data_IF_891476958572
#
_entry.id   IF_891476958572
#
_cell.length_a   1.000
_cell.length_b   1.000
_cell.length_c   1.000
_cell.angle_alpha   90.00
_cell.angle_beta   90.00
_cell.angle_gamma   90.00
#
_symmetry.space_group_name_H-M   'P 1'
#
loop_
_entity.id
_entity.type
_entity.pdbx_description
1 polymer ?
#
# COMPACT_ATOMS: atom_id res chain seq x y z
N UNK A 1 -35.65 -27.68 18.36
CA UNK A 1 -34.87 -27.94 16.83
C UNK A 1 -34.56 -26.56 16.63
N UNK A 2 -33.33 -26.34 16.45
CA UNK A 2 -32.60 -25.02 15.78
C UNK A 2 -33.06 -24.68 14.61
N UNK A 3 -33.93 -23.73 14.17
CA UNK A 3 -33.87 -23.73 12.85
C UNK A 3 -32.84 -23.19 12.06
N UNK A 4 -32.71 -24.45 10.68
CA UNK A 4 -31.50 -23.96 10.38
C UNK A 4 -31.70 -23.18 9.07
N UNK A 5 -32.90 -22.41 8.65
CA UNK A 5 -33.09 -21.15 8.38
C UNK A 5 -32.36 -20.34 9.17
N UNK A 6 -32.67 -19.72 10.81
CA UNK A 6 -32.23 -18.75 11.81
C UNK A 6 -30.16 -18.89 11.24
N UNK A 7 -30.08 -20.73 11.15
CA UNK A 7 -28.17 -20.71 11.34
C UNK A 7 -27.74 -20.16 10.04
N UNK A 8 -28.27 -20.88 8.96
CA UNK A 8 -28.31 -19.84 7.76
C UNK A 8 -27.95 -18.64 7.53
N UNK A 9 -29.11 -17.80 8.14
CA UNK A 9 -29.22 -15.76 8.53
C UNK A 9 -27.84 -15.47 9.09
N UNK A 10 -27.58 -16.18 10.64
CA UNK A 10 -26.98 -16.27 11.38
C UNK A 10 -25.32 -16.47 10.65
N UNK A 11 -25.06 -17.74 9.70
CA UNK A 11 -23.60 -17.82 8.85
C UNK A 11 -23.40 -16.51 7.75
N UNK A 12 -24.79 -16.28 7.19
CA UNK A 12 -24.41 -15.43 6.35
C UNK A 12 -24.30 -13.88 6.90
N UNK A 13 -24.75 -13.45 8.38
CA UNK A 13 -24.73 -12.38 8.66
C UNK A 13 -23.36 -12.09 8.90
N UNK A 14 -22.61 -13.06 9.67
CA UNK A 14 -21.24 -13.10 9.45
C UNK A 14 -20.16 -13.21 8.39
N UNK A 15 -20.47 -14.05 7.20
CA UNK A 15 -19.93 -13.61 5.70
C UNK A 15 -19.78 -12.37 5.41
N UNK A 16 -20.96 -11.77 5.32
CA UNK A 16 -21.20 -10.26 5.01
C UNK A 16 -20.29 -9.06 5.81
N UNK A 17 -20.04 -9.60 7.29
CA UNK A 17 -19.56 -8.45 8.30
C UNK A 17 -18.04 -8.37 7.47
N UNK A 18 -17.69 -9.86 7.73
CA UNK A 18 -16.38 -10.35 6.66
C UNK A 18 -16.12 -9.63 5.60
N UNK A 19 -16.72 -9.60 4.68
CA UNK A 19 -16.73 -8.92 3.57
C UNK A 19 -16.81 -7.22 3.32
N UNK A 20 -17.36 -7.20 3.95
CA UNK A 20 -17.36 -5.83 4.68
C UNK A 20 -16.07 -5.13 4.79
N UNK A 21 -15.30 -6.29 5.89
CA UNK A 21 -13.96 -5.66 6.17
C UNK A 21 -13.13 -5.72 4.95
N UNK A 22 -13.04 -7.10 4.56
CA UNK A 22 -12.39 -7.41 3.36
C UNK A 22 -12.58 -5.60 2.15
N UNK A 23 -13.38 -5.45 1.48
CA UNK A 23 -13.69 -4.38 1.25
C UNK A 23 -12.75 -3.25 1.65
N UNK A 24 -13.00 -3.25 3.16
CA UNK A 24 -12.39 -1.79 3.63
C UNK A 24 -10.95 -2.13 3.64
N UNK A 25 -10.53 -3.55 3.37
CA UNK A 25 -9.02 -3.61 3.31
C UNK A 25 -8.40 -3.17 2.22
N UNK A 26 -8.74 -3.07 1.05
CA UNK A 26 -8.52 -3.59 -0.48
C UNK A 26 -8.73 -1.62 -0.90
N UNK A 27 -10.14 -1.51 -0.30
CA UNK A 27 -9.72 0.06 -0.61
C UNK A 27 -9.52 1.15 0.41
N UNK A 28 -8.92 0.78 1.35
CA UNK A 28 -8.15 1.70 2.07
C UNK A 28 -6.08 1.87 1.57
N UNK A 29 -6.00 -0.05 0.99
CA UNK A 29 -4.42 -0.01 0.50
C UNK A 29 -4.71 0.27 -0.93
N UNK A 30 -5.53 0.49 -1.58
CA UNK A 30 -6.05 0.59 -3.21
C UNK A 30 -6.10 2.51 -3.31
N UNK A 31 -6.18 3.19 -2.26
CA UNK A 31 -6.79 4.53 -2.05
C UNK A 31 -5.47 5.63 -2.47
N UNK A 32 -4.99 6.45 -3.37
CA UNK A 32 -3.56 7.22 -3.12
C UNK A 32 -4.12 8.52 -2.31
N UNK A 33 -3.52 9.12 -2.30
CA UNK A 33 -3.79 10.45 -0.91
C UNK A 33 -4.14 11.28 -1.84
N UNK A 34 -3.71 11.43 -2.98
CA UNK A 34 -4.44 12.93 -4.08
C UNK A 34 -6.22 12.48 -3.97
N UNK A 35 -6.21 11.18 -4.26
CA UNK A 35 -7.88 10.76 -4.53
C UNK A 35 -8.63 11.60 -2.94
N UNK A 36 -7.90 11.38 -2.08
CA UNK A 36 -9.18 11.22 -0.92
C UNK A 36 -8.47 13.08 -0.43
N UNK A 37 -7.53 13.69 -1.25
CA UNK A 37 -7.53 15.28 -0.82
C UNK A 37 -8.45 15.57 -1.57
N UNK A 38 -9.12 15.36 -3.09
CA UNK A 38 -10.41 16.23 -3.46
C UNK A 38 -11.39 16.04 -2.49
N UNK A 39 -11.64 15.13 -1.45
CA UNK A 39 -12.39 15.44 -0.64
C UNK A 39 -12.94 15.75 0.87
N UNK A 40 -13.61 16.85 1.64
CA UNK A 40 -13.80 17.22 2.05
C UNK A 40 -14.82 16.64 3.43
N UNK A 41 -14.22 17.04 4.56
CA UNK A 41 -15.11 16.64 6.07
C UNK A 41 -14.78 15.56 6.36
N UNK A 42 -14.84 15.11 7.81
CA UNK A 42 -15.15 14.15 8.96
C UNK A 42 -14.32 12.72 8.44
N UNK A 43 -15.31 12.07 7.21
CA UNK A 43 -15.51 10.69 6.86
C UNK A 43 -13.24 10.94 5.98
N UNK A 44 -13.30 11.92 4.98
CA UNK A 44 -11.86 12.23 4.39
C UNK A 44 -10.98 12.25 5.52
N UNK A 45 -10.90 12.95 6.51
CA UNK A 45 -10.00 13.54 6.88
C UNK A 45 -9.57 12.11 7.86
N UNK A 46 -10.30 10.86 8.29
CA UNK A 46 -10.42 9.46 8.90
C UNK A 46 -10.08 8.80 7.59
N UNK A 47 -10.01 8.83 6.77
CA UNK A 47 -9.25 8.19 5.48
C UNK A 47 -7.61 8.55 5.44
N UNK A 48 -7.76 9.91 5.03
CA UNK A 48 -6.74 10.18 5.44
C UNK A 48 -5.60 10.04 6.39
N UNK A 49 -6.32 9.85 7.59
CA UNK A 49 -5.81 9.12 9.07
C UNK A 49 -5.53 7.59 9.07
N UNK A 50 -6.03 7.01 8.49
CA UNK A 50 -5.83 5.44 8.51
C UNK A 50 -4.84 4.93 7.13
N UNK A 51 -4.89 6.04 6.41
CA UNK A 51 -3.67 5.79 4.87
C UNK A 51 -2.11 5.70 5.91
N UNK A 52 -1.80 7.03 6.47
CA UNK A 52 -0.44 7.58 7.48
C UNK A 52 -0.31 6.74 8.50
N UNK A 53 -1.45 5.42 8.66
CA UNK A 53 -1.17 4.41 10.23
C UNK A 53 -1.23 3.43 9.23
N UNK A 54 -1.05 2.72 8.42
CA UNK A 54 -1.49 1.47 7.55
C UNK A 54 -1.53 0.19 8.61
N UNK A 55 0.17 0.03 9.13
CA UNK A 55 0.21 -1.17 10.24
C UNK A 55 -1.30 -1.01 11.09
N UNK A 56 -1.66 -0.28 12.09
CA UNK A 56 -2.38 -0.69 13.00
C UNK A 56 -3.83 -0.81 11.89
N UNK A 57 -4.55 -0.29 10.95
CA UNK A 57 -5.30 -0.28 10.19
C UNK A 57 -5.25 -2.22 9.66
N UNK A 58 -4.42 -1.90 8.79
CA UNK A 58 -4.40 -3.44 7.95
C UNK A 58 -4.47 -4.69 9.58
N UNK A 59 -3.97 -4.17 10.57
CA UNK A 59 -3.56 -5.78 12.22
C UNK A 59 -5.54 -5.85 12.18
N UNK A 60 -5.90 -4.35 12.31
CA UNK A 60 -7.40 -4.64 13.05
C UNK A 60 -8.20 -4.88 12.02
N UNK A 61 -8.46 -4.86 10.76
CA UNK A 61 -9.56 -5.31 9.38
C UNK A 61 -8.92 -6.90 9.59
N UNK A 62 -7.87 -7.64 9.28
CA UNK A 62 -7.49 -8.48 9.22
C UNK A 62 -8.47 -9.24 10.52
N UNK A 63 -8.06 -8.46 11.46
CA UNK A 63 -8.49 -9.76 12.67
C UNK A 63 -10.16 -9.67 12.68
N UNK A 64 -11.01 -8.40 11.85
CA UNK A 64 -12.43 -8.82 11.64
C UNK A 64 -12.86 -10.01 10.61
N UNK A 65 -11.97 -9.52 9.57
CA UNK A 65 -12.43 -10.72 8.40
C UNK A 65 -11.80 -11.80 9.28
N UNK A 66 -10.91 -12.52 9.90
CA UNK A 66 -10.23 -13.30 10.34
C UNK A 66 -11.73 -14.00 11.46
N UNK A 67 -11.89 -13.35 12.43
CA UNK A 67 -13.06 -13.56 13.22
C UNK A 67 -14.70 -13.64 12.34
N UNK A 68 -14.80 -12.84 11.87
CA UNK A 68 -15.95 -13.52 11.08
C UNK A 68 -16.37 -14.64 10.61
N UNK A 69 -14.93 -14.85 9.79
CA UNK A 69 -14.51 -15.95 9.19
C UNK A 69 -14.54 -17.43 10.05
N UNK A 70 -13.89 -17.56 11.14
CA UNK A 70 -14.18 -18.12 12.09
C UNK A 70 -15.21 -18.28 12.75
N UNK A 71 -16.63 -17.51 13.06
CA UNK A 71 -17.39 -17.64 13.88
C UNK A 71 -18.52 -18.26 12.61
N UNK A 72 -18.61 -17.50 11.61
CA UNK A 72 -19.11 -18.61 10.55
C UNK A 72 -18.97 -19.91 9.95
N UNK A 73 -17.72 -20.27 9.90
CA UNK A 73 -17.51 -21.46 9.45
C UNK A 73 -18.00 -22.43 10.67
N UNK A 74 -17.26 -21.86 12.27
CA UNK A 74 -17.32 -22.48 13.43
C UNK A 74 -18.67 -22.86 13.83
N UNK A 75 -19.23 -21.98 14.02
CA UNK A 75 -20.74 -21.62 14.03
C UNK A 75 -21.86 -22.64 13.23
N UNK A 76 -22.13 -22.35 11.62
CA UNK A 76 -22.26 -22.91 10.98
C UNK A 76 -22.64 -24.51 11.06
N UNK A 77 -20.57 -24.84 10.44
CA UNK A 77 -20.49 -26.35 11.00
C UNK A 77 -21.09 -27.17 12.11
N UNK A 78 -21.09 -26.73 13.22
CA UNK A 78 -21.71 -27.22 14.62
C UNK A 78 -23.28 -26.82 14.52
N UNK A 79 -23.62 -26.59 13.92
CA UNK A 79 -25.08 -25.76 14.00
C UNK A 79 -26.03 -26.78 12.86
N UNK A 80 -25.35 -26.61 11.89
CA UNK A 80 -26.31 -27.29 10.38
C UNK A 80 -25.60 -28.69 9.70
N UNK A 81 -24.43 -29.19 10.52
CA UNK A 81 -23.99 -30.74 10.03
C UNK A 81 -25.26 -31.79 10.55
N UNK A 82 -25.71 -31.57 11.86
CA UNK A 82 -26.78 -32.57 12.39
C UNK A 82 -27.92 -32.78 11.59
N UNK A 83 -28.10 -31.19 11.00
CA UNK A 83 -29.41 -31.53 10.09
C UNK A 83 -28.78 -32.04 8.47
N UNK A 84 -27.79 -32.80 8.26
CA UNK A 84 -27.51 -33.15 7.76
C UNK A 84 -26.61 -34.64 7.08
N UNK A 85 -26.24 -34.96 8.73
CA UNK A 85 -26.23 -36.18 9.10
C UNK A 85 -26.84 -37.67 8.51
N UNK A 86 -28.09 -37.54 8.78
CA UNK A 86 -29.21 -38.39 8.38
C UNK A 86 -28.97 -38.65 7.14
N UNK A 87 -29.03 -37.51 6.03
CA UNK A 87 -28.82 -37.44 4.76
C UNK A 87 -27.79 -38.63 4.22
N UNK A 88 -26.37 -38.62 5.26
CA UNK A 88 -25.21 -39.40 4.93
C UNK A 88 -25.68 -41.16 5.66
N UNK A 89 -26.22 -41.10 7.00
CA UNK A 89 -26.70 -42.14 7.36
C UNK A 89 -27.89 -43.08 6.54
N UNK A 90 -28.41 -42.56 5.24
CA UNK A 90 -29.54 -42.83 4.19
C UNK A 90 -28.43 -43.71 3.39
N UNK A 91 -27.18 -43.37 3.38
CA UNK A 91 -26.05 -44.13 2.08
C UNK A 91 -25.81 -45.43 3.19
N UNK A 92 -26.31 -45.77 4.25
CA UNK A 92 -25.02 -46.79 4.95
C UNK A 92 -24.30 -46.71 5.73
N UNK A 93 -23.93 -45.23 5.48
CA UNK A 93 -22.77 -45.18 6.68
C UNK A 93 -23.00 -45.15 8.37
N UNK A 94 -21.97 -45.37 9.29
CA UNK A 94 -22.80 -45.80 10.40
C UNK A 94 -22.31 -43.92 11.09
N UNK A 95 -23.57 -44.17 12.26
CA UNK A 95 -23.65 -42.85 12.70
C UNK A 95 -22.24 -41.49 13.04
N UNK A 96 -21.40 -42.02 13.44
CA UNK A 96 -19.98 -41.65 13.69
C UNK A 96 -19.59 -40.81 12.66
N UNK A 97 -19.75 -41.46 11.35
CA UNK A 97 -18.67 -41.62 9.98
C UNK A 97 -20.00 -40.30 9.07
N UNK A 98 -21.07 -40.25 9.47
CA UNK A 98 -22.46 -39.59 8.98
C UNK A 98 -21.98 -38.13 9.76
N UNK A 99 -22.18 -38.17 10.79
CA UNK A 99 -21.90 -37.11 11.82
C UNK A 99 -20.49 -35.91 10.73
N UNK A 100 -19.17 -36.95 11.26
CA UNK A 100 -18.09 -36.33 10.74
C UNK A 100 -17.85 -36.03 8.99
N UNK A 101 -18.40 -36.93 8.46
CA UNK A 101 -19.01 -36.24 6.81
C UNK A 101 -19.51 -35.26 6.85
N UNK A 102 -21.13 -35.17 7.48
CA UNK A 102 -21.69 -33.93 7.51
C UNK A 102 -20.80 -32.46 7.75
N UNK A 103 -20.28 -32.76 9.00
CA UNK A 103 -19.19 -31.68 9.48
C UNK A 103 -18.21 -31.31 8.74
N UNK A 104 -17.38 -32.15 7.92
CA UNK A 104 -16.56 -31.81 6.91
C UNK A 104 -17.07 -31.03 5.57
N UNK A 105 -17.98 -31.83 5.35
CA UNK A 105 -19.23 -31.39 3.96
C UNK A 105 -20.12 -29.44 4.00
N UNK A 106 -20.33 -29.50 5.47
CA UNK A 106 -21.00 -28.48 5.82
C UNK A 106 -19.57 -27.43 5.62
N UNK A 107 -18.68 -27.34 6.94
CA UNK A 107 -17.83 -26.38 6.84
C UNK A 107 -16.84 -26.18 5.85
N UNK A 108 -16.69 -27.29 4.40
CA UNK A 108 -16.21 -26.57 3.43
C UNK A 108 -17.27 -26.21 2.51
N UNK A 109 -18.34 -26.36 2.54
CA UNK A 109 -19.54 -25.22 1.64
C UNK A 109 -19.49 -24.18 2.50
N UNK A 110 -19.68 -23.96 3.65
CA UNK A 110 -19.48 -22.65 4.05
C UNK A 110 -18.46 -22.12 4.04
N UNK A 111 -17.11 -22.36 4.03
CA UNK A 111 -15.82 -22.16 3.44
C UNK A 111 -15.91 -21.55 2.46
N UNK A 112 -16.63 -22.04 1.76
CA UNK A 112 -16.35 -21.49 -0.45
C UNK A 112 -17.72 -20.26 -0.06
N UNK A 113 -18.29 -20.34 0.33
CA UNK A 113 -19.31 -19.62 0.22
C UNK A 113 -19.17 -18.22 0.65
N UNK A 114 -18.44 -18.34 2.24
CA UNK A 114 -17.66 -17.27 2.86
C UNK A 114 -16.33 -16.66 2.35
N UNK A 115 -15.48 -17.66 1.25
CA UNK A 115 -14.31 -17.26 0.57
C UNK A 115 -14.72 -16.40 -0.37
N UNK A 116 -15.96 -16.56 -1.06
CA UNK A 116 -16.53 -16.23 -2.60
C UNK A 116 -17.17 -15.08 -1.88
N UNK A 117 -17.92 -14.44 -0.83
CA UNK A 117 -19.00 -13.68 -0.57
C UNK A 117 -18.45 -12.60 0.46
N UNK A 118 -17.87 -13.52 0.99
CA UNK A 118 -17.29 -12.45 2.61
C UNK A 118 -15.86 -12.19 2.42
N UNK A 119 -14.68 -12.39 1.05
CA UNK A 119 -13.84 -11.73 0.89
C UNK A 119 -13.63 -11.73 -1.11
N UNK A 120 -14.08 -12.61 -1.61
CA UNK A 120 -13.36 -12.49 -3.32
C UNK A 120 -14.05 -11.23 -4.00
N UNK A 121 -15.41 -11.54 -3.81
CA UNK A 121 -16.78 -10.35 -4.20
C UNK A 121 -16.84 -8.84 -3.74
N UNK A 122 -16.50 -9.05 -2.44
CA UNK A 122 -16.30 -7.59 -1.67
C UNK A 122 -15.00 -6.59 -2.15
N UNK A 123 -13.58 -7.50 -2.36
CA UNK A 123 -12.50 -7.08 -2.74
C UNK A 123 -12.85 -6.58 -3.97
N UNK A 124 -13.01 -7.29 -4.85
CA UNK A 124 -13.31 -6.97 -7.00
C UNK A 124 -14.34 -5.58 -6.30
N UNK A 125 -15.44 -5.77 -5.90
CA UNK A 125 -16.34 -4.12 -6.00
C UNK A 125 -15.30 -3.45 -5.67
N UNK A 126 -14.54 -3.57 -4.01
CA UNK A 126 -14.00 -2.36 -3.93
C UNK A 126 -12.91 -1.60 -4.50
N UNK A 127 -12.51 -2.33 -5.14
CA UNK A 127 -11.21 -1.95 -6.24
C UNK A 127 -11.24 -1.31 -7.40
N UNK A 128 -12.93 -1.27 -7.89
CA UNK A 128 -13.70 -0.47 -9.03
C UNK A 128 -14.34 0.59 -8.14
N UNK A 129 -14.58 0.67 -6.91
CA UNK A 129 -14.89 1.88 -6.35
C UNK A 129 -14.49 2.37 -4.84
N UNK A 130 -13.38 2.32 -4.86
CA UNK A 130 -12.18 2.33 -4.08
C UNK A 130 -12.46 3.81 -2.83
N UNK A 131 -12.60 4.84 -3.24
CA UNK A 131 -13.35 6.03 -2.97
C UNK A 131 -14.36 6.26 -2.54
N UNK A 132 -15.45 5.71 -2.79
CA UNK A 132 -16.30 5.49 -1.69
C UNK A 132 -16.87 4.34 -0.93
N UNK A 133 -16.47 3.06 -1.24
CA UNK A 133 -15.85 2.22 -0.35
C UNK A 133 -15.14 2.78 1.44
N UNK A 134 -13.67 3.24 0.95
CA UNK A 134 -13.06 3.64 2.01
C UNK A 134 -13.96 5.39 2.56
N UNK A 135 -14.79 5.97 2.10
CA UNK A 135 -15.59 7.02 3.17
C UNK A 135 -16.11 6.73 3.94
N UNK A 136 -16.98 5.51 3.15
CA UNK A 136 -18.12 4.48 4.58
C UNK A 136 -18.18 4.00 5.28
N UNK A 137 -16.53 2.92 4.80
CA UNK A 137 -15.93 2.13 5.50
C UNK A 137 -14.84 2.55 7.00
N UNK A 138 -14.48 3.52 6.52
CA UNK A 138 -13.39 4.05 7.29
C UNK A 138 -13.89 4.47 9.05
N UNK A 139 -15.31 4.59 8.98
CA UNK A 139 -15.70 4.83 10.38
C UNK A 139 -15.78 3.15 11.68
N UNK A 140 -16.45 2.39 10.59
CA UNK A 140 -16.51 1.13 11.32
C UNK A 140 -15.12 0.34 11.64
N UNK A 141 -14.13 0.63 10.89
CA UNK A 141 -12.98 0.55 10.53
C UNK A 141 -12.28 1.56 11.60
N UNK A 142 -12.52 2.56 12.14
CA UNK A 142 -11.53 3.57 13.15
C UNK A 142 -12.54 2.70 14.30
N UNK A 143 -13.62 2.36 14.61
CA UNK A 143 -14.01 1.63 15.81
C UNK A 143 -13.44 0.48 16.02
N UNK A 144 -13.60 -0.55 15.60
CA UNK A 144 -12.97 -1.68 15.68
C UNK A 144 -11.39 -1.24 16.51
N UNK A 145 -10.70 -0.85 15.02
CA UNK A 145 -9.26 -0.38 15.81
C UNK A 145 -9.13 0.35 17.11
N UNK A 146 -10.03 0.52 17.47
CA UNK A 146 -9.78 1.31 18.75
C UNK A 146 -10.23 0.26 20.05
N UNK A 147 -10.98 -0.49 19.72
CA UNK A 147 -11.41 -1.99 20.65
C UNK A 147 -10.46 -2.78 20.23
N UNK A 148 -10.24 -3.22 19.43
CA UNK A 148 -9.05 -3.89 19.48
C UNK A 148 -7.30 -3.48 19.49
N UNK A 149 -7.46 -2.18 19.89
CA UNK A 149 -6.14 -1.81 20.37
C UNK A 149 -4.99 -2.69 21.51
N UNK A 150 -5.64 -3.45 22.15
CA UNK A 150 -5.08 -3.68 23.08
C UNK A 150 -4.69 -5.15 22.36
N UNK A 151 -5.68 -5.92 21.86
CA UNK A 151 -5.09 -7.13 20.87
C UNK A 151 -4.17 -6.66 19.75
N UNK A 152 -4.11 -5.74 19.06
CA UNK A 152 -3.42 -5.42 17.74
C UNK A 152 -1.72 -5.04 18.66
N UNK A 153 -1.62 -4.46 19.85
CA UNK A 153 -0.34 -4.26 20.56
C UNK A 153 0.19 -5.37 20.59
N UNK A 154 -0.38 -6.74 21.40
CA UNK A 154 -0.11 -7.98 21.61
C UNK A 154 0.51 -8.68 20.19
N UNK A 155 -0.43 -8.63 19.11
CA UNK A 155 0.15 -8.61 17.99
C UNK A 155 1.76 -8.34 17.31
N UNK A 156 1.64 -7.17 17.72
CA UNK A 156 2.58 -5.82 17.28
C UNK A 156 3.74 -6.37 17.98
N UNK A 157 3.51 -6.74 19.40
CA UNK A 157 4.49 -7.01 20.09
C UNK A 157 5.16 -8.64 19.80
N UNK A 158 4.31 -9.91 19.49
CA UNK A 158 4.69 -11.09 18.52
C UNK A 158 5.34 -10.58 17.84
N UNK A 159 4.86 -10.16 16.53
CA UNK A 159 5.74 -9.97 14.80
C UNK A 159 6.56 -9.22 15.58
N UNK A 160 7.18 -8.48 16.14
CA UNK A 160 8.25 -7.73 16.02
C UNK A 160 9.75 -8.56 17.11
N UNK A 161 9.06 -9.24 17.92
CA UNK A 161 9.80 -10.35 18.99
C UNK A 161 10.16 -11.25 17.69
N UNK A 162 9.36 -12.13 16.84
CA UNK A 162 10.03 -12.96 15.89
C UNK A 162 10.76 -12.44 14.40
N UNK A 163 10.32 -10.85 14.12
CA UNK A 163 11.15 -10.33 13.12
C UNK A 163 12.48 -9.98 13.82
N UNK A 164 12.64 -9.68 14.87
CA UNK A 164 14.44 -9.12 15.39
C UNK A 164 14.84 -10.84 15.40
N UNK A 165 14.20 -12.39 15.93
CA UNK A 165 14.79 -13.21 15.70
C UNK A 165 15.48 -13.64 14.17
N UNK A 166 14.79 -12.85 13.35
CA UNK A 166 15.43 -13.24 11.90
C UNK A 166 16.66 -11.64 11.48
N UNK A 167 16.91 -11.12 12.51
CA UNK A 167 17.64 -9.92 12.43
C UNK A 167 17.41 -8.97 11.52
N UNK A 168 15.61 -8.73 11.07
CA UNK A 168 15.62 -7.77 10.73
C UNK A 168 14.73 -6.61 12.04
N UNK A 169 15.39 -5.22 11.82
CA UNK A 169 14.60 -4.03 12.71
C UNK A 169 13.06 -3.68 12.17
N UNK A 170 12.32 -4.01 13.28
CA UNK A 170 11.00 -3.82 13.20
C UNK A 170 10.61 -2.46 12.65
N UNK A 171 11.50 -1.29 12.99
CA UNK A 171 11.14 0.12 13.37
C UNK A 171 12.29 0.75 12.33
N UNK A 172 13.40 -0.18 11.48
CA UNK A 172 13.84 0.27 9.84
C UNK A 172 13.17 0.83 9.75
N UNK A 173 13.29 2.71 9.15
CA UNK A 173 13.00 2.98 7.93
C UNK A 173 13.66 2.40 6.77
N UNK A 174 13.02 2.12 5.76
CA UNK A 174 13.47 2.01 4.47
C UNK A 174 14.41 2.49 4.06
N UNK A 175 16.08 2.29 3.63
CA UNK A 175 16.78 2.98 3.48
C UNK A 175 16.28 4.43 2.62
N UNK A 176 17.45 5.49 3.32
CA UNK A 176 17.05 6.71 2.36
C UNK A 176 17.63 6.53 0.88
N UNK A 177 16.53 6.49 -0.24
CA UNK A 177 16.70 5.95 -1.53
C UNK A 177 18.20 7.15 -1.97
N UNK A 178 18.92 6.24 -2.62
CA UNK A 178 20.32 6.98 -2.86
C UNK A 178 20.00 7.62 -3.91
N UNK A 179 20.71 8.13 -4.74
CA UNK A 179 21.25 9.13 -5.88
C UNK A 179 20.92 8.53 -7.32
N UNK A 180 21.42 6.92 -6.80
CA UNK A 180 21.35 6.00 -8.16
C UNK A 180 19.92 5.35 -7.47
N UNK A 181 19.75 5.11 -7.06
CA UNK A 181 17.88 4.25 -6.85
C UNK A 181 17.18 5.42 -7.40
N UNK A 182 17.52 6.81 -7.31
CA UNK A 182 16.13 8.11 -7.90
C UNK A 182 16.56 7.81 -9.31
N UNK A 183 17.70 7.75 -9.34
CA UNK A 183 18.07 7.73 -11.25
C UNK A 183 17.51 6.55 -11.64
N UNK A 184 17.04 5.51 -11.49
CA UNK A 184 16.73 4.10 -11.98
C UNK A 184 15.06 4.36 -12.14
N UNK A 185 14.75 5.13 -11.13
CA UNK A 185 12.78 5.51 -10.84
C UNK A 185 12.50 6.58 -11.71
N UNK A 186 13.31 7.48 -12.01
CA UNK A 186 12.78 8.43 -12.75
C UNK A 186 13.07 7.84 -14.78
N UNK A 187 13.95 6.63 -14.64
CA UNK A 187 14.55 6.30 -15.62
C UNK A 187 13.51 5.39 -16.64
N UNK A 188 12.79 4.49 -15.81
CA UNK A 188 11.78 3.59 -15.44
C UNK A 188 10.34 3.81 -15.58
N UNK A 189 10.20 5.52 -15.58
CA UNK A 189 8.98 6.01 -15.78
C UNK A 189 8.39 6.30 -17.20
N UNK A 190 7.12 5.63 -17.63
CA UNK A 190 6.46 5.90 -18.69
C UNK A 190 6.19 7.24 -19.37
N UNK A 191 5.90 7.67 -18.33
CA UNK A 191 5.03 9.20 -18.51
C UNK A 191 6.13 10.53 -19.05
N UNK A 192 7.44 10.06 -18.48
CA UNK A 192 8.64 11.38 -19.05
C UNK A 192 9.05 11.01 -20.58
N UNK A 193 8.99 11.98 -21.16
CA UNK A 193 9.42 12.34 -22.76
C UNK A 193 10.97 12.12 -22.55
N UNK A 194 11.85 11.67 -23.83
CA UNK A 194 12.82 11.12 -23.81
C UNK A 194 13.85 12.52 -23.81
N UNK A 195 13.02 13.99 -23.58
CA UNK A 195 13.62 15.20 -24.08
C UNK A 195 14.31 15.73 -21.92
N UNK A 196 12.77 15.48 -21.58
CA UNK A 196 12.47 15.54 -19.93
C UNK A 196 13.85 14.37 -19.16
N UNK A 197 13.79 13.31 -19.68
CA UNK A 197 14.89 12.18 -19.11
C UNK A 197 16.36 12.92 -19.56
N UNK A 198 16.50 13.34 -21.07
CA UNK A 198 18.21 13.93 -20.96
C UNK A 198 18.22 15.16 -20.15
N UNK A 199 17.46 15.76 -19.85
CA UNK A 199 17.42 16.89 -18.88
C UNK A 199 17.97 16.18 -17.44
N UNK A 200 16.70 15.59 -17.18
CA UNK A 200 17.30 15.01 -15.74
C UNK A 200 18.24 14.07 -15.50
N UNK A 201 18.51 13.29 -16.60
CA UNK A 201 20.19 12.55 -17.01
C UNK A 201 21.51 13.73 -16.60
N UNK A 202 21.20 15.10 -17.26
CA UNK A 202 22.33 16.07 -17.51
C UNK A 202 22.52 16.61 -15.51
N UNK A 203 21.10 17.23 -15.27
CA UNK A 203 20.99 17.71 -14.23
C UNK A 203 21.77 16.38 -13.28
N UNK A 204 21.48 15.23 -13.37
CA UNK A 204 22.13 14.41 -11.88
C UNK A 204 23.57 14.51 -12.26
N UNK A 205 23.95 14.23 -13.86
CA UNK A 205 25.48 13.92 -14.15
C UNK A 205 25.97 15.86 -13.18
N UNK A 206 25.53 16.58 -13.34
CA UNK A 206 26.01 17.87 -13.04
C UNK A 206 26.85 17.77 -11.19
N UNK A 207 25.62 17.02 -10.54
CA UNK A 207 25.89 16.71 -9.32
C UNK A 207 27.21 16.32 -8.93
N UNK A 208 27.71 15.21 -9.57
CA UNK A 208 28.73 14.77 -9.90
C UNK A 208 30.07 15.29 -10.51
N UNK A 209 29.65 16.21 -10.64
CA UNK A 209 31.03 16.84 -11.64
C UNK A 209 31.59 17.98 -10.98
N UNK A 210 32.60 18.65 -11.25
CA UNK A 210 33.71 19.59 -10.50
C UNK A 210 33.76 20.34 -11.55
N UNK A 211 34.00 21.59 -11.16
CA UNK A 211 34.17 22.80 -12.03
C UNK A 211 34.87 23.00 -13.23
N UNK A 212 36.26 21.60 -12.72
CA UNK A 212 37.93 21.46 -13.33
C UNK A 212 37.30 20.54 -14.90
N UNK A 213 36.60 20.19 -14.96
CA UNK A 213 35.54 19.59 -15.65
C UNK A 213 34.62 20.22 -16.76
N UNK A 214 33.97 21.19 -16.37
CA UNK A 214 33.03 22.17 -17.08
C UNK A 214 34.00 22.99 -17.21
N UNK A 215 34.71 23.58 -16.56
CA UNK A 215 35.42 25.10 -16.95
C UNK A 215 36.50 25.00 -18.13
N UNK A 216 36.50 26.48 -19.39
CA UNK A 216 37.37 26.57 -20.24
C UNK A 216 39.07 26.48 -19.62
N UNK A 217 39.79 25.39 -19.85
CA UNK A 217 41.39 25.59 -19.44
C UNK A 217 41.65 26.65 -19.40
N UNK A 218 42.68 27.39 -18.71
CA UNK A 218 43.45 28.49 -18.44
C UNK A 218 43.98 28.58 -19.94
N UNK A 219 44.74 27.77 -20.59
CA UNK A 219 45.60 27.68 -22.08
C UNK A 219 44.17 28.07 -22.89
N UNK A 220 43.64 28.19 -22.54
CA UNK A 220 41.89 28.03 -23.84
C UNK A 220 41.84 29.96 -23.48
N UNK A 221 41.80 30.13 -22.48
CA UNK A 221 41.24 31.88 -21.84
C UNK A 221 41.47 32.81 -22.47
N UNK A 222 41.17 33.49 -23.60
CA UNK A 222 41.72 35.40 -23.98
C UNK A 222 41.84 35.94 -22.76
N UNK A 223 43.30 36.74 -22.45
CA UNK A 223 43.43 37.34 -21.48
C UNK A 223 43.44 38.84 -21.54
N UNK A 224 42.98 39.80 -21.02
CA UNK A 224 43.90 41.28 -21.78
C UNK A 224 44.47 41.64 -20.35
N UNK A 225 45.75 42.31 -21.14
CA UNK A 225 46.83 43.11 -19.82
C UNK A 225 46.42 44.24 -18.93
N UNK A 226 46.50 44.20 -18.11
CA UNK A 226 45.88 45.25 -16.93
C UNK A 226 45.85 46.94 -17.63
N UNK A 227 47.64 46.54 -17.97
CA UNK A 227 48.06 47.94 -18.60
C UNK A 227 47.37 48.58 -20.19
N UNK A 228 46.85 47.84 -20.40
CA UNK A 228 46.14 48.17 -21.78
C UNK A 228 45.09 48.90 -21.94
N UNK A 229 45.47 50.45 -22.67
CA UNK A 229 44.79 51.29 -22.22
C UNK A 229 43.54 51.18 -23.12
N UNK A 230 42.26 51.92 -22.16
CA UNK A 230 40.86 51.16 -22.44
C UNK A 230 40.40 51.94 -24.03
N UNK A 231 41.09 52.58 -24.69
CA UNK A 231 40.46 52.74 -25.81
C UNK A 231 41.28 51.49 -27.08
N UNK A 232 41.97 50.68 -26.71
CA UNK A 232 42.74 49.69 -27.43
C UNK A 232 41.92 48.49 -26.85
N UNK A 233 41.42 48.18 -25.28
CA UNK A 233 40.87 46.95 -24.72
C UNK A 233 39.43 47.12 -25.38
N UNK A 234 38.91 48.35 -26.00
CA UNK A 234 37.71 48.82 -26.33
C UNK A 234 37.70 47.96 -27.64
N UNK A 235 38.61 48.64 -28.69
CA UNK A 235 38.53 47.89 -30.19
C UNK A 235 39.10 46.38 -30.59
N UNK A 236 39.58 45.88 -29.61
CA UNK A 236 40.20 44.46 -29.27
C UNK A 236 38.93 43.96 -28.82
N UNK A 237 38.05 44.03 -27.86
CA UNK A 237 36.91 43.42 -27.36
C UNK A 237 35.88 43.47 -28.19
N UNK A 238 36.20 44.42 -29.09
CA UNK A 238 34.64 44.57 -30.38
C UNK A 238 35.13 43.40 -31.31
N UNK A 239 36.11 43.00 -31.38
CA UNK A 239 36.51 41.96 -32.66
C UNK A 239 36.64 40.36 -32.36
N UNK A 240 36.03 40.06 -30.85
CA UNK A 240 35.74 39.19 -30.32
C UNK A 240 34.73 38.38 -29.92
N UNK A 241 34.31 37.49 -29.58
CA UNK A 241 33.21 36.42 -29.66
C UNK A 241 32.26 36.71 -27.72
N UNK A 242 33.35 36.36 -26.75
CA UNK A 242 32.79 36.99 -25.70
C UNK A 242 32.08 38.26 -25.29
N UNK A 243 31.29 37.82 -24.43
CA UNK A 243 31.06 39.13 -23.42
C UNK A 243 32.12 39.57 -22.04
N UNK A 244 32.73 38.79 -21.73
CA UNK A 244 33.54 39.31 -20.30
C UNK A 244 34.92 38.36 -21.13
N UNK A 245 36.40 39.09 -20.29
CA UNK A 245 37.25 38.88 -20.57
C UNK A 245 38.15 38.87 -19.29
N UNK A 246 39.29 38.08 -18.54
CA UNK A 246 39.65 38.26 -17.44
C UNK A 246 40.85 39.16 -17.69
N UNK A 247 41.01 40.12 -16.60
CA UNK A 247 41.95 40.82 -16.72
C UNK A 247 43.42 39.75 -16.04
N UNK A 248 44.71 40.30 -16.76
CA UNK A 248 45.76 39.81 -16.46
C UNK A 248 46.69 40.59 -16.11
N UNK A 249 47.65 40.98 -14.83
CA UNK A 249 48.20 42.00 -14.75
C UNK A 249 48.75 42.25 -13.38
#
# INVERSE_FOLDING_TARGET
MADPVRDILIVLFFVLIGGVFAAAEISLISIRESQIAQFTGRRAKLVAKLISAPNRFLAAVQVGVTLAGFISAGFGASSLSPDVAPWFESFGLSESVAETAAFILITLAISFVSLVLGELVPKRLALHHTVGFALVLAVPVEILARLSKPFIALLSFSTNLIVRIFGVDPHGKRGEIDAAELRDLVASQENISEQERAILADVFSLADKEVREIMLPRTEVEFIEADTPIFKAAQWVNDKAFSRYPVAG
#
